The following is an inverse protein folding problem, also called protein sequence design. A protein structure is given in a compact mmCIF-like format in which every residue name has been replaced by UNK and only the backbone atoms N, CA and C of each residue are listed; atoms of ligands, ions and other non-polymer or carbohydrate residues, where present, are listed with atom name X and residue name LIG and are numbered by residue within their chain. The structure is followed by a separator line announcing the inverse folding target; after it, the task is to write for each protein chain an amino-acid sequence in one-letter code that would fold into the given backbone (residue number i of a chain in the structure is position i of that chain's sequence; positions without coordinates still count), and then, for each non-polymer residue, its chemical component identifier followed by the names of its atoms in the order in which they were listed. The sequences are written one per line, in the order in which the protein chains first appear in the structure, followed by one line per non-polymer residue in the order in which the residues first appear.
data_IF_898343834493
#
_entry.id   IF_898343834493
#
_cell.length_a   1.000
_cell.length_b   1.000
_cell.length_c   1.000
_cell.angle_alpha   90.00
_cell.angle_beta   90.00
_cell.angle_gamma   90.00
#
_symmetry.space_group_name_H-M   'P 1'
#
loop_
_entity.id
_entity.type
_entity.pdbx_description
1 polymer ?
#
# COMPACT_ATOMS: atom_id res chain seq x y z
N UNK A 1 67.88 -53.63 -42.49
CA UNK A 1 66.57 -52.26 -41.90
C UNK A 1 65.70 -52.97 -40.69
N UNK A 2 66.14 -51.61 -39.88
CA UNK A 2 66.13 -51.53 -38.12
C UNK A 2 64.39 -51.90 -37.83
N UNK A 3 64.54 -52.90 -36.74
CA UNK A 3 63.16 -53.30 -36.00
C UNK A 3 63.39 -53.01 -34.79
N UNK A 4 63.07 -51.34 -34.43
CA UNK A 4 62.68 -50.95 -33.15
C UNK A 4 62.00 -51.83 -32.13
N UNK A 5 62.02 -51.29 -31.20
CA UNK A 5 61.22 -52.69 -29.83
C UNK A 5 59.98 -51.92 -29.92
N UNK A 6 58.98 -52.70 -29.61
CA UNK A 6 57.39 -52.82 -29.31
C UNK A 6 57.13 -52.46 -28.18
N UNK A 7 55.92 -51.54 -28.39
CA UNK A 7 55.43 -50.28 -27.11
C UNK A 7 54.77 -51.21 -25.85
N UNK A 8 54.87 -51.33 -24.71
CA UNK A 8 54.57 -51.53 -23.75
C UNK A 8 52.75 -51.01 -23.32
N UNK A 9 51.96 -52.24 -23.26
CA UNK A 9 50.52 -51.15 -22.55
C UNK A 9 51.04 -50.67 -20.99
N UNK A 10 50.79 -49.80 -20.64
CA UNK A 10 51.01 -49.08 -19.18
C UNK A 10 48.95 -49.30 -19.16
N UNK A 11 48.85 -50.24 -17.82
CA UNK A 11 47.80 -50.19 -17.64
C UNK A 11 47.57 -48.99 -16.76
N UNK A 12 46.77 -48.31 -16.87
CA UNK A 12 46.06 -46.84 -15.97
C UNK A 12 45.05 -47.29 -15.55
N UNK A 13 45.34 -47.47 -14.01
CA UNK A 13 44.25 -48.11 -12.89
C UNK A 13 43.71 -47.00 -12.44
N UNK A 14 43.06 -46.56 -12.84
CA UNK A 14 41.80 -45.55 -12.07
C UNK A 14 41.39 -45.97 -10.93
N UNK A 15 41.85 -45.32 -10.27
CA UNK A 15 41.11 -44.89 -8.82
C UNK A 15 39.88 -44.28 -8.92
N UNK A 16 38.60 -44.99 -8.68
CA UNK A 16 37.18 -44.36 -8.26
C UNK A 16 37.67 -43.54 -6.99
N UNK A 17 37.74 -42.82 -6.68
CA UNK A 17 37.32 -41.96 -5.35
C UNK A 17 35.53 -41.81 -5.32
N UNK A 18 35.67 -42.42 -4.04
CA UNK A 18 34.26 -42.31 -3.94
C UNK A 18 34.07 -40.92 -3.51
N UNK A 19 33.08 -40.16 -4.33
CA UNK A 19 32.83 -38.81 -3.44
C UNK A 19 31.76 -39.18 -2.59
N UNK A 20 32.17 -39.15 -1.11
CA UNK A 20 30.96 -38.91 -0.49
C UNK A 20 29.80 -37.97 -0.43
N UNK A 21 28.76 -37.81 -1.18
CA UNK A 21 27.82 -36.79 -1.35
C UNK A 21 26.88 -36.55 0.35
N UNK A 22 27.15 -35.53 0.67
CA UNK A 22 26.62 -35.37 1.89
C UNK A 22 25.11 -35.70 1.99
N UNK A 23 24.80 -36.63 2.67
CA UNK A 23 23.02 -36.92 2.70
C UNK A 23 22.45 -35.48 3.30
N UNK A 24 21.55 -35.04 2.17
CA UNK A 24 20.99 -34.07 2.76
C UNK A 24 19.70 -34.58 3.93
N UNK A 25 20.05 -34.53 5.10
CA UNK A 25 18.68 -34.15 6.13
C UNK A 25 17.74 -33.90 5.50
N UNK A 26 16.61 -34.68 5.46
CA UNK A 26 15.53 -34.66 4.93
C UNK A 26 14.85 -33.42 6.42
N UNK A 27 14.46 -32.09 6.09
CA UNK A 27 14.06 -31.31 7.27
C UNK A 27 12.47 -31.99 8.05
N UNK A 28 12.38 -32.57 9.08
CA UNK A 28 11.33 -33.01 9.64
C UNK A 28 9.78 -32.16 8.92
N UNK A 29 9.06 -33.07 8.59
CA UNK A 29 7.44 -32.77 8.18
C UNK A 29 6.85 -31.86 9.06
N UNK A 30 7.05 -30.45 8.30
CA UNK A 30 5.83 -29.20 8.84
C UNK A 30 4.81 -29.55 9.55
N UNK A 31 4.73 -29.47 10.81
CA UNK A 31 3.41 -29.35 11.43
C UNK A 31 2.77 -28.18 11.65
N UNK A 32 1.33 -28.53 10.42
CA UNK A 32 0.30 -27.46 10.12
C UNK A 32 -0.74 -27.40 11.16
N UNK A 33 -0.30 -27.62 11.99
CA UNK A 33 -1.62 -27.63 13.35
C UNK A 33 -1.66 -26.55 14.32
N UNK A 34 -0.30 -25.90 14.34
CA UNK A 34 -0.30 -25.02 15.67
C UNK A 34 0.27 -23.50 15.12
N UNK A 35 -0.11 -23.31 14.21
CA UNK A 35 0.45 -21.38 14.26
C UNK A 35 -0.59 -20.44 15.44
N UNK A 36 0.05 -20.09 16.02
CA UNK A 36 -0.12 -18.95 17.03
C UNK A 36 -0.43 -17.58 16.36
N UNK A 37 -1.74 -17.21 16.48
CA UNK A 37 -2.63 -15.89 15.57
C UNK A 37 -4.06 -16.54 14.79
N UNK A 38 -5.02 -16.48 14.52
CA UNK A 38 -5.85 -16.45 13.63
C UNK A 38 -5.27 -15.91 12.71
N UNK A 39 -4.89 -16.87 11.64
CA UNK A 39 -4.69 -16.27 10.89
C UNK A 39 -6.19 -15.92 9.66
N UNK A 40 -6.39 -14.66 9.72
CA UNK A 40 -7.94 -14.14 8.82
C UNK A 40 -7.58 -14.17 7.03
N UNK A 41 -8.67 -14.02 6.57
CA UNK A 41 -8.87 -13.66 5.33
C UNK A 41 -9.33 -12.62 5.24
N UNK A 42 -8.94 -11.62 4.03
CA UNK A 42 -9.64 -10.76 3.71
C UNK A 42 -10.82 -10.53 3.60
N UNK A 43 -11.95 -9.55 4.44
CA UNK A 43 -13.69 -9.56 3.84
C UNK A 43 -13.37 -8.73 2.00
N UNK A 44 -14.41 -10.19 1.81
CA UNK A 44 -14.89 -9.63 -0.09
C UNK A 44 -15.13 -8.12 -0.43
N UNK A 45 -16.29 -7.72 0.55
CA UNK A 45 -16.97 -6.79 1.17
C UNK A 45 -16.98 -5.44 2.16
N UNK A 46 -16.73 -4.39 1.98
CA UNK A 46 -16.25 -3.24 3.04
C UNK A 46 -17.93 -2.61 3.53
N UNK A 47 -17.95 -2.94 5.06
CA UNK A 47 -19.04 -2.24 5.88
C UNK A 47 -19.13 -1.09 5.22
N UNK A 48 -19.89 0.07 5.27
CA UNK A 48 -20.43 1.52 5.04
C UNK A 48 -20.79 1.96 6.27
N UNK A 49 -20.36 3.14 6.63
CA UNK A 49 -21.01 3.63 7.86
C UNK A 49 -22.80 4.19 7.19
N UNK A 50 -23.75 4.50 8.22
CA UNK A 50 -25.27 4.99 8.13
C UNK A 50 -25.17 6.13 7.96
N UNK A 51 -23.94 6.83 8.51
CA UNK A 51 -24.06 8.03 7.54
C UNK A 51 -23.59 8.82 5.99
N UNK A 52 -22.83 7.53 5.77
CA UNK A 52 -22.46 7.91 4.30
C UNK A 52 -22.94 6.41 3.73
N UNK A 53 -24.04 5.63 3.39
CA UNK A 53 -24.36 4.29 3.02
C UNK A 53 -23.56 4.22 1.30
N UNK A 54 -23.45 3.24 1.46
CA UNK A 54 -22.56 2.91 -0.18
C UNK A 54 -23.62 2.65 -1.32
N UNK A 55 -23.92 3.00 -2.28
CA UNK A 55 -24.60 2.79 -2.98
C UNK A 55 -24.29 3.04 -4.66
N UNK A 56 -24.62 2.27 -5.59
CA UNK A 56 -23.78 2.18 -6.95
C UNK A 56 -23.78 3.43 -7.41
N UNK A 57 -24.77 4.18 -7.11
CA UNK A 57 -24.93 5.64 -8.33
C UNK A 57 -23.96 6.48 -7.60
N UNK A 58 -23.44 6.27 -5.59
CA UNK A 58 -22.81 6.91 -5.28
C UNK A 58 -21.23 6.71 -5.42
N UNK A 59 -21.07 5.11 -5.75
CA UNK A 59 -19.57 4.73 -6.11
C UNK A 59 -19.61 5.48 -7.68
N UNK A 60 -20.48 5.55 -8.64
CA UNK A 60 -20.42 6.04 -9.81
C UNK A 60 -19.77 7.33 -9.99
N UNK A 61 -20.38 8.10 -9.29
CA UNK A 61 -20.18 9.64 -9.11
C UNK A 61 -18.61 9.77 -7.94
N UNK A 62 -18.27 9.07 -7.16
CA UNK A 62 -17.10 8.65 -6.41
C UNK A 62 -15.71 8.32 -7.34
N UNK A 63 -16.13 7.84 -8.74
CA UNK A 63 -14.65 7.29 -9.15
C UNK A 63 -14.58 8.47 -10.64
N UNK A 64 -15.55 9.07 -10.53
CA UNK A 64 -15.87 10.12 -11.70
C UNK A 64 -14.66 11.08 -10.86
N UNK A 65 -14.94 11.41 -9.66
CA UNK A 65 -14.46 12.45 -8.84
C UNK A 65 -13.00 12.27 -8.56
N UNK A 66 -12.47 10.82 -8.17
CA UNK A 66 -11.57 10.17 -7.87
C UNK A 66 -10.26 10.19 -8.75
N UNK A 67 -10.95 10.17 -10.26
CA UNK A 67 -10.06 10.92 -11.63
C UNK A 67 -9.78 12.00 -12.27
N UNK A 68 -11.22 12.87 -11.79
CA UNK A 68 -11.08 14.27 -12.22
C UNK A 68 -9.92 15.11 -11.90
N UNK A 69 -9.13 15.07 -12.51
CA UNK A 69 -8.34 16.16 -11.93
C UNK A 69 -8.48 17.86 -11.85
N UNK A 70 -9.55 18.35 -12.33
CA UNK A 70 -9.99 19.41 -12.29
C UNK A 70 -10.44 19.35 -10.97
N UNK A 71 -10.85 18.76 -9.97
CA UNK A 71 -10.21 19.29 -8.15
C UNK A 71 -9.43 19.81 -7.86
N UNK A 72 -8.07 19.67 -8.44
CA UNK A 72 -6.81 20.58 -8.29
C UNK A 72 -6.48 21.66 -8.95
N UNK A 73 -5.47 22.89 -8.40
CA UNK A 73 -5.25 23.94 -8.83
C UNK A 73 -5.02 24.15 -10.34
N UNK A 74 -4.48 23.49 -10.69
CA UNK A 74 -4.06 23.24 -12.04
C UNK A 74 -4.39 22.78 -13.06
N UNK A 75 -5.94 21.89 -12.49
CA UNK A 75 -6.49 20.95 -13.33
C UNK A 75 -5.48 19.78 -14.07
N UNK A 76 -4.20 19.09 -13.38
CA UNK A 76 -3.54 18.30 -13.86
C UNK A 76 -3.46 17.10 -12.81
N UNK A 77 -3.79 16.99 -11.43
CA UNK A 77 -3.39 16.07 -10.58
C UNK A 77 -4.75 15.67 -10.02
N UNK A 78 -5.06 14.56 -10.02
CA UNK A 78 -6.47 13.74 -9.82
C UNK A 78 -6.11 12.64 -8.24
N UNK A 79 -6.91 12.27 -7.67
CA UNK A 79 -6.46 11.35 -6.98
C UNK A 79 -5.63 9.94 -7.23
N UNK A 80 -6.48 9.71 -8.15
CA UNK A 80 -4.85 8.78 -9.39
C UNK A 80 -3.66 8.88 -9.84
N UNK A 81 -3.52 10.27 -9.64
CA UNK A 81 -2.17 10.92 -10.43
C UNK A 81 -1.12 10.10 -8.76
N UNK A 82 -1.81 10.01 -7.97
CA UNK A 82 -1.06 9.89 -6.55
C UNK A 82 -1.30 8.52 -6.32
N UNK A 83 -2.65 7.95 -6.14
CA UNK A 83 -2.93 6.51 -5.85
C UNK A 83 -3.36 5.57 -6.71
N UNK A 84 -2.80 5.31 -8.08
CA UNK A 84 -2.71 4.45 -9.29
C UNK A 84 -3.14 3.52 -9.53
N UNK A 85 -4.98 3.54 -9.71
CA UNK A 85 -5.58 1.88 -9.47
C UNK A 85 -5.23 1.44 -11.01
N UNK A 86 -4.30 1.50 -12.00
CA UNK A 86 -3.56 0.57 -12.77
C UNK A 86 -2.46 -0.02 -11.94
N UNK A 87 -1.87 0.14 -11.02
CA UNK A 87 -0.69 -0.69 -10.19
C UNK A 87 -1.39 -1.04 -8.79
N UNK A 88 -0.02 -0.65 -7.99
CA UNK A 88 -0.66 -1.24 -6.25
C UNK A 88 -1.33 -0.35 -5.64
N UNK A 89 -1.81 0.96 -6.52
CA UNK A 89 -2.89 1.96 -5.70
C UNK A 89 -2.16 3.15 -5.36
N UNK A 90 -0.68 3.10 -4.96
CA UNK A 90 0.19 4.02 -4.83
C UNK A 90 0.84 4.95 -6.11
N UNK A 91 2.04 5.74 -6.24
CA UNK A 91 2.40 6.16 -7.28
C UNK A 91 3.52 5.15 -7.51
N UNK A 92 4.69 4.53 -7.27
CA UNK A 92 6.01 4.06 -7.16
C UNK A 92 6.81 5.38 -6.78
N UNK A 93 6.77 6.13 -6.26
CA UNK A 93 7.78 7.14 -5.55
C UNK A 93 8.25 7.41 -4.76
N UNK A 94 9.19 7.76 -4.14
CA UNK A 94 9.58 7.84 -2.99
C UNK A 94 8.78 9.16 -1.58
N UNK A 95 8.64 9.94 -3.13
CA UNK A 95 7.44 11.01 -2.41
C UNK A 95 6.67 11.52 -3.97
N UNK A 96 4.80 11.57 -3.71
CA UNK A 96 4.37 12.17 -4.64
C UNK A 96 4.43 13.64 -5.44
N UNK A 97 4.29 13.15 -6.47
CA UNK A 97 4.37 14.74 -6.77
C UNK A 97 2.94 15.34 -7.50
N UNK A 98 3.29 16.71 -6.77
CA UNK A 98 1.30 17.29 -6.49
C UNK A 98 1.28 18.39 -7.98
N UNK A 99 0.77 19.85 -7.96
CA UNK A 99 0.45 21.00 -8.40
C UNK A 99 1.79 21.42 -8.46
N UNK A 100 2.88 21.92 -9.98
CA UNK A 100 3.50 22.92 -10.12
C UNK A 100 4.73 21.78 -9.99
N UNK A 101 5.09 20.23 -9.84
CA UNK A 101 5.66 19.51 -9.63
C UNK A 101 6.07 19.72 -8.63
N UNK A 102 5.37 19.85 -7.12
CA UNK A 102 5.50 19.83 -6.05
C UNK A 102 5.91 18.59 -5.07
N UNK A 103 6.70 18.43 -4.73
CA UNK A 103 7.64 17.22 -4.31
C UNK A 103 6.93 17.22 -2.58
N UNK A 104 5.91 16.07 -2.21
CA UNK A 104 5.30 16.26 -0.71
C UNK A 104 6.42 15.60 -0.19
N UNK A 105 6.04 15.08 1.63
CA UNK A 105 7.34 15.34 2.41
C UNK A 105 7.26 13.13 2.62
N UNK A 106 5.77 12.80 2.21
CA UNK A 106 5.52 11.04 2.31
C UNK A 106 5.97 9.94 1.16
N UNK A 107 5.73 9.10 1.32
CA UNK A 107 5.37 8.31 0.14
C UNK A 107 4.03 8.29 0.46
N UNK A 108 2.91 7.95 -1.07
CA UNK A 108 1.68 7.63 -1.20
C UNK A 108 1.35 6.13 -0.57
N UNK A 109 0.72 5.94 0.49
CA UNK A 109 0.92 4.55 0.84
C UNK A 109 -0.37 4.30 -0.42
N UNK A 110 -0.74 2.87 -0.33
CA UNK A 110 -1.77 2.34 -1.55
C UNK A 110 -2.93 2.59 -0.68
N UNK A 111 -4.33 3.05 -1.94
CA UNK A 111 -5.71 3.22 -1.69
C UNK A 111 -6.51 1.68 -1.46
N UNK A 112 -5.62 0.53 -1.89
CA UNK A 112 -6.21 -0.46 -2.22
C UNK A 112 -6.57 -1.37 -0.41
N UNK A 113 -7.50 -1.99 -0.32
CA UNK A 113 -7.98 -1.80 1.30
C UNK A 113 -7.97 -0.85 2.44
N UNK A 114 -7.76 0.12 2.03
CA UNK A 114 -7.82 1.24 2.68
C UNK A 114 -9.13 1.86 3.52
N UNK A 115 -10.10 1.11 2.93
CA UNK A 115 -11.09 0.99 4.11
C UNK A 115 -11.08 0.01 5.03
N UNK A 116 -9.90 -0.67 5.35
CA UNK A 116 -10.02 -1.55 6.35
C UNK A 116 -8.49 -1.16 7.36
N UNK A 117 -8.63 -0.07 7.22
CA UNK A 117 -7.61 0.81 8.32
C UNK A 117 -8.56 1.65 9.29
N UNK A 118 -8.31 1.48 10.48
CA UNK A 118 -8.59 2.60 11.84
C UNK A 118 -8.72 3.78 11.23
N UNK A 119 -7.82 3.76 10.67
CA UNK A 119 -7.34 5.64 10.28
C UNK A 119 -6.44 5.70 9.05
N UNK A 120 -6.96 7.11 8.20
CA UNK A 120 -6.21 7.13 7.20
C UNK A 120 -4.60 8.38 7.49
N UNK A 121 -3.99 8.32 6.74
CA UNK A 121 -2.42 8.36 6.56
C UNK A 121 -1.12 8.06 7.63
N UNK A 122 -0.14 7.86 7.07
CA UNK A 122 1.10 7.34 7.90
C UNK A 122 0.72 7.75 9.49
N UNK A 123 0.33 9.15 9.67
CA UNK A 123 0.12 9.48 11.17
C UNK A 123 -0.92 9.27 11.96
N UNK A 124 -2.11 8.52 11.26
CA UNK A 124 -3.45 8.17 11.72
C UNK A 124 -4.31 9.44 12.33
N UNK A 125 -3.94 10.78 11.19
CA UNK A 125 -4.32 11.84 11.82
C UNK A 125 -6.27 12.01 11.24
N UNK A 126 -6.85 11.35 10.15
CA UNK A 126 -7.39 11.52 9.80
C UNK A 126 -8.78 9.96 10.28
N UNK A 127 -9.48 10.09 10.73
CA UNK A 127 -10.58 8.94 11.22
C UNK A 127 -11.07 8.15 10.56
N UNK A 128 -11.27 8.87 8.55
CA UNK A 128 -12.29 8.15 8.30
C UNK A 128 -11.74 8.17 6.54
N UNK A 129 -12.31 7.68 5.32
CA UNK A 129 -11.90 7.97 4.44
C UNK A 129 -12.71 9.38 4.28
N UNK A 130 -13.78 9.78 4.12
CA UNK A 130 -14.33 11.19 3.92
C UNK A 130 -13.27 12.14 5.00
N UNK A 131 -12.70 12.10 5.83
CA UNK A 131 -12.19 13.06 6.16
C UNK A 131 -10.94 13.08 5.85
N UNK A 132 -9.97 12.35 5.14
CA UNK A 132 -8.91 12.02 4.52
C UNK A 132 -8.60 12.77 3.44
N UNK A 133 -10.14 12.27 2.79
CA UNK A 133 -10.19 12.81 1.30
C UNK A 133 -10.23 14.70 1.16
N UNK A 134 -10.65 15.34 2.58
CA UNK A 134 -10.57 16.72 2.47
C UNK A 134 -9.30 16.88 2.39
N UNK A 135 -8.09 16.14 2.87
CA UNK A 135 -6.71 16.47 2.81
C UNK A 135 -5.96 17.39 1.82
N UNK A 136 -6.37 16.19 0.69
CA UNK A 136 -5.16 16.60 -0.56
C UNK A 136 -5.94 17.60 -1.58
N UNK A 137 -7.43 17.59 -1.69
CA UNK A 137 -7.77 18.81 -2.39
C UNK A 137 -6.93 20.53 -1.94
N UNK A 138 -6.79 20.42 -0.59
CA UNK A 138 -5.65 21.84 0.01
C UNK A 138 -4.93 21.93 0.39
N UNK A 139 -4.11 20.83 0.29
CA UNK A 139 -2.46 20.41 0.26
C UNK A 139 -1.78 21.15 -0.73
N UNK A 140 -1.17 22.24 -0.80
CA UNK A 140 -0.09 23.29 -1.64
C UNK A 140 0.85 21.87 -2.32
N UNK A 141 1.29 21.09 -1.59
CA UNK A 141 2.15 20.20 -2.75
C UNK A 141 1.46 19.08 -3.22
N UNK A 142 0.00 19.08 -2.92
CA UNK A 142 -0.71 17.56 -3.65
C UNK A 142 -1.53 18.14 -4.52
N UNK A 143 -2.91 18.48 -4.16
CA UNK A 143 -3.91 19.17 -5.15
C UNK A 143 -3.77 20.81 -5.13
N UNK A 144 -3.26 21.81 -3.96
CA UNK A 144 -2.94 23.14 -3.90
C UNK A 144 -4.20 23.75 -4.06
N UNK A 145 -5.53 23.24 -4.57
CA UNK A 145 -6.42 24.24 -3.68
C UNK A 145 -6.69 25.09 -3.20
N UNK A 146 -6.59 26.46 -2.92
CA UNK A 146 -6.84 27.22 -1.93
C UNK A 146 -7.53 27.38 -0.34
N UNK A 147 -8.80 26.83 -1.33
CA UNK A 147 -9.69 26.17 -0.11
C UNK A 147 -10.63 25.85 -1.04
N UNK A 148 -11.40 24.73 -0.27
CA UNK A 148 -12.62 23.92 -0.69
C UNK A 148 -13.50 24.18 -1.25
N UNK A 149 -13.75 25.53 -1.10
CA UNK A 149 -14.93 25.99 -2.05
C UNK A 149 -14.48 26.48 -2.86
N UNK A 150 -13.20 27.04 -3.60
CA UNK A 150 -12.52 26.94 -4.60
C UNK A 150 -12.62 25.92 -5.63
N UNK A 151 -12.61 24.57 -4.87
CA UNK A 151 -12.75 23.02 -5.85
C UNK A 151 -14.29 23.16 -5.68
N UNK A 152 -15.25 22.93 -4.92
CA UNK A 152 -16.63 22.93 -4.96
C UNK A 152 -17.42 24.00 -6.12
N UNK A 153 -16.95 25.38 -6.14
CA UNK A 153 -17.24 26.25 -7.43
C UNK A 153 -16.92 25.84 -8.85
N UNK A 154 -15.84 25.49 -8.67
CA UNK A 154 -15.25 24.55 -10.30
C UNK A 154 -16.53 23.27 -10.55
N UNK A 155 -16.39 22.53 -9.58
CA UNK A 155 -16.84 21.36 -9.68
C UNK A 155 -18.72 21.40 -10.21
N UNK A 156 -18.88 22.90 -9.16
CA UNK A 156 -20.38 22.97 -9.39
C UNK A 156 -20.83 23.83 -11.01
N UNK A 157 -20.01 24.63 -11.39
CA UNK A 157 -19.58 25.18 -12.57
C UNK A 157 -20.38 23.58 -13.83
N UNK A 158 -20.14 22.60 -13.87
CA UNK A 158 -20.18 21.60 -14.46
C UNK A 158 -21.75 21.49 -14.55
N UNK A 159 -22.36 21.61 -15.50
CA UNK A 159 -23.72 21.43 -15.56
C UNK A 159 -24.29 19.57 -15.41
N UNK A 160 -22.93 18.89 -15.95
CA UNK A 160 -23.58 17.16 -15.81
C UNK A 160 -23.16 16.94 -14.16
N UNK A 161 -22.27 17.46 -13.74
CA UNK A 161 -22.12 17.17 -12.10
C UNK A 161 -23.26 17.76 -11.19
N UNK A 162 -23.81 18.87 -11.03
CA UNK A 162 -25.07 19.08 -10.54
C UNK A 162 -26.05 18.24 -11.06
N UNK A 163 -26.57 17.48 -11.89
CA UNK A 163 -27.41 16.98 -12.50
C UNK A 163 -27.26 15.49 -11.42
N UNK A 164 -25.43 14.72 -11.37
CA UNK A 164 -25.85 13.82 -10.96
C UNK A 164 -25.22 13.77 -9.30
N UNK A 165 -24.59 14.78 -8.86
CA UNK A 165 -25.39 15.18 -7.13
C UNK A 165 -26.53 15.90 -6.77
N UNK A 166 -27.19 16.20 -7.80
CA UNK A 166 -28.75 16.33 -6.87
C UNK A 166 -29.23 14.87 -7.22
N UNK A 167 -29.13 13.79 -8.26
CA UNK A 167 -29.21 12.47 -7.92
C UNK A 167 -29.09 11.40 -7.32
N UNK A 168 -27.64 11.54 -6.89
CA UNK A 168 -27.02 10.95 -5.33
C UNK A 168 -27.41 11.59 -4.36
N UNK A 169 -27.98 12.88 -4.23
CA UNK A 169 -27.98 13.04 -2.45
C UNK A 169 -29.37 13.95 -2.31
N UNK A 170 -30.49 13.68 -3.72
CA UNK A 170 -31.76 14.43 -3.39
C UNK A 170 -31.82 15.81 -3.03
N UNK A 171 -30.43 16.69 -3.67
CA UNK A 171 -30.69 17.73 -3.04
C UNK A 171 -30.43 19.04 -4.27
N UNK A 172 -30.93 19.88 -4.66
CA UNK A 172 -30.36 21.18 -5.81
C UNK A 172 -29.44 21.60 -5.06
N UNK A 173 -28.70 21.38 -3.94
CA UNK A 173 -27.83 22.29 -3.66
C UNK A 173 -27.02 21.26 -3.01
N UNK A 174 -26.43 20.09 -3.83
CA UNK A 174 -25.57 19.25 -3.37
C UNK A 174 -24.36 18.74 -3.86
N UNK A 175 -23.57 19.78 -4.60
CA UNK A 175 -22.12 19.71 -4.67
C UNK A 175 -22.01 21.05 -3.59
N UNK A 176 -21.32 19.88 -2.76
CA UNK A 176 -20.42 20.27 -1.68
C UNK A 176 -19.48 19.71 -1.13
N UNK A 177 -18.20 20.52 -0.22
CA UNK A 177 -17.60 19.41 0.05
C UNK A 177 -17.93 18.08 1.12
N UNK A 178 -18.60 18.15 1.39
CA UNK A 178 -18.80 17.10 2.46
C UNK A 178 -19.66 16.19 1.67
N UNK A 179 -20.61 16.50 0.47
CA UNK A 179 -20.88 15.17 -0.39
C UNK A 179 -19.67 14.57 -1.15
N UNK A 180 -18.94 15.70 -2.08
CA UNK A 180 -17.89 15.12 -2.69
C UNK A 180 -17.20 13.86 -2.09
N UNK A 181 -16.98 14.17 -1.02
CA UNK A 181 -15.54 13.36 -0.26
C UNK A 181 -16.53 12.10 0.28
N UNK A 182 -18.50 11.89 1.16
CA UNK A 182 -18.99 10.88 0.82
C UNK A 182 -18.78 10.01 -0.69
N UNK A 183 -19.12 10.40 -1.88
CA UNK A 183 -19.00 10.07 -3.20
C UNK A 183 -17.67 9.28 -2.77
N UNK A 184 -16.56 10.24 -3.01
CA UNK A 184 -15.02 9.49 -3.39
C UNK A 184 -14.99 8.49 -2.07
N UNK A 185 -15.02 8.76 -0.85
CA UNK A 185 -15.13 7.75 0.28
C UNK A 185 -16.14 6.15 0.12
N UNK A 186 -17.00 6.41 -1.13
CA UNK A 186 -18.16 5.65 -1.10
C UNK A 186 -17.24 4.48 -2.46
N UNK A 187 -16.99 5.11 -3.29
CA UNK A 187 -15.57 4.72 -4.59
C UNK A 187 -14.71 3.97 -4.11
N UNK A 188 -13.71 4.71 -3.09
CA UNK A 188 -12.88 4.12 -2.52
C UNK A 188 -13.18 2.95 -1.19
N UNK A 189 -14.31 2.43 -0.48
CA UNK A 189 -15.11 1.08 -0.23
C UNK A 189 -15.06 -0.04 -1.16
N UNK A 190 -14.94 0.27 -1.95
CA UNK A 190 -15.07 -0.58 -3.30
C UNK A 190 -13.85 -1.14 -3.92
N UNK A 191 -12.54 -0.67 -3.54
CA UNK A 191 -10.73 -0.96 -4.04
C UNK A 191 -10.69 -2.03 -2.74
N UNK A 192 -11.25 -2.92 -2.90
CA UNK A 192 -10.76 -4.50 -2.14
C UNK A 192 -10.37 -5.27 -2.97
N UNK A 193 -8.87 -5.92 -2.56
CA UNK A 193 -8.31 -7.22 -3.20
C UNK A 193 -8.74 -8.55 -2.38
N UNK A 194 -9.69 -9.13 -2.20
CA UNK A 194 -9.52 -10.36 -1.77
C UNK A 194 -8.77 -11.26 -2.52
N UNK A 195 -9.78 -12.57 -2.31
CA UNK A 195 -9.24 -13.78 -2.86
C UNK A 195 -7.40 -13.98 -3.12
N UNK A 196 -6.55 -13.44 -2.43
CA UNK A 196 -5.12 -13.52 -2.43
C UNK A 196 -5.21 -15.50 -2.14
N UNK A 197 -3.65 -15.42 -2.67
CA UNK A 197 -3.15 -17.13 -2.57
C UNK A 197 -3.11 -17.45 -0.61
N UNK A 198 -2.94 -16.29 0.23
CA UNK A 198 -3.26 -16.45 1.64
C UNK A 198 -4.59 -16.79 2.03
N UNK A 199 -5.52 -15.71 1.19
CA UNK A 199 -6.87 -15.99 1.69
C UNK A 199 -7.69 -17.01 1.40
N UNK A 200 -7.23 -17.81 0.37
CA UNK A 200 -7.71 -18.71 -0.32
C UNK A 200 -7.44 -20.19 0.75
N UNK A 201 -5.98 -20.19 0.96
CA UNK A 201 -5.41 -20.82 2.12
C UNK A 201 -5.94 -21.09 3.34
N UNK A 202 -6.36 -19.94 4.24
CA UNK A 202 -6.85 -19.95 5.81
C UNK A 202 -8.20 -20.26 5.38
N UNK A 203 -8.91 -20.15 4.55
CA UNK A 203 -10.31 -20.57 3.79
C UNK A 203 -10.57 -22.21 3.76
N UNK A 204 -9.07 -22.75 3.39
CA UNK A 204 -8.76 -24.42 3.65
C UNK A 204 -8.33 -25.03 2.51
N UNK A 205 -8.01 -24.20 1.54
CA UNK A 205 -7.38 -24.57 0.46
C UNK A 205 -5.62 -24.96 0.71
N UNK A 206 -5.88 -25.82 1.07
CA UNK A 206 -4.32 -25.88 1.82
C UNK A 206 -3.16 -25.94 0.56
N UNK A 207 -3.63 -26.05 -0.72
CA UNK A 207 -2.81 -26.39 -2.28
C UNK A 207 -2.83 -24.67 -2.47
N UNK A 208 -3.09 -23.85 -1.87
CA UNK A 208 -2.73 -21.76 -2.29
C UNK A 208 -1.50 -21.82 -1.74
N UNK A 209 -0.97 -22.03 -1.00
CA UNK A 209 0.54 -21.94 -0.91
C UNK A 209 1.12 -22.49 -1.07
N UNK A 210 2.48 -22.15 -1.75
CA UNK A 210 3.81 -22.89 -1.49
C UNK A 210 4.68 -23.41 -0.45
N UNK A 211 4.96 -25.01 0.17
CA UNK A 211 5.90 -24.87 0.84
C UNK A 211 7.16 -23.36 1.51
N UNK A 212 7.64 -22.91 0.65
CA UNK A 212 8.39 -21.60 0.54
C UNK A 212 7.54 -20.61 1.23
N UNK A 213 6.28 -20.39 0.61
CA UNK A 213 5.11 -19.55 1.22
C UNK A 213 4.98 -19.85 2.83
N UNK A 214 4.85 -21.27 2.70
CA UNK A 214 4.28 -21.33 4.32
C UNK A 214 5.52 -21.49 5.45
N UNK A 215 6.60 -21.75 4.83
CA UNK A 215 7.26 -21.41 5.93
C UNK A 215 7.70 -19.79 6.15
N UNK A 216 7.98 -18.96 5.08
CA UNK A 216 7.71 -17.59 5.46
C UNK A 216 6.84 -17.23 6.43
N UNK A 217 5.54 -17.52 6.15
CA UNK A 217 4.60 -17.31 7.27
C UNK A 217 4.80 -17.62 8.39
N UNK A 218 4.77 -18.77 8.42
CA UNK A 218 5.73 -19.53 9.72
C UNK A 218 6.41 -18.50 10.67
N UNK A 219 8.06 -18.18 9.85
CA UNK A 219 8.96 -17.15 10.50
C UNK A 219 8.49 -16.05 10.55
N UNK A 220 7.43 -15.62 9.89
CA UNK A 220 6.91 -14.08 9.86
C UNK A 220 6.04 -13.92 11.27
N UNK A 221 5.39 -15.19 11.31
CA UNK A 221 4.93 -15.42 13.13
C UNK A 221 5.79 -15.22 13.98
N UNK A 222 6.50 -16.45 13.92
CA UNK A 222 7.91 -16.84 15.22
C UNK A 222 8.64 -15.63 15.30
N UNK A 223 8.88 -14.84 14.77
CA UNK A 223 9.53 -13.45 14.88
C UNK A 223 9.44 -12.67 15.18
N UNK A 224 7.44 -12.35 15.43
CA UNK A 224 6.71 -11.49 16.51
C UNK A 224 6.40 -10.20 15.38
N UNK A 225 6.62 -10.51 14.09
CA UNK A 225 6.35 -9.16 13.16
C UNK A 225 4.36 -9.17 13.37
N UNK A 226 3.98 -10.69 13.72
CA UNK A 226 2.47 -10.61 13.72
C UNK A 226 1.88 -9.56 15.30
N UNK A 227 3.00 -9.25 16.29
CA UNK A 227 2.80 -8.35 16.98
C UNK A 227 1.75 -6.91 16.24
N UNK A 228 2.19 -6.18 15.57
CA UNK A 228 2.21 -5.43 15.10
C UNK A 228 1.03 -5.43 13.77
N UNK A 229 1.70 -6.93 12.83
CA UNK A 229 0.99 -7.18 11.67
C UNK A 229 -0.07 -8.27 11.58
N UNK A 230 -0.86 -8.01 12.48
CA UNK A 230 -2.86 -8.92 12.49
C UNK A 230 -3.75 -8.29 11.75
N UNK A 231 -4.38 -9.42 12.05
CA UNK A 231 -5.49 -8.83 11.37
C UNK A 231 -5.87 -9.06 9.53
N UNK A 232 -7.05 -9.39 9.37
CA UNK A 232 -7.53 -9.47 8.03
C UNK A 232 -6.64 -8.61 7.33
N UNK A 233 -6.35 -7.15 7.06
CA UNK A 233 -5.56 -6.85 6.29
C UNK A 233 -3.82 -6.69 6.82
N UNK A 234 -3.32 -7.33 7.92
CA UNK A 234 -2.09 -7.05 8.49
C UNK A 234 -1.61 -5.64 9.00
N UNK A 235 -2.29 -5.07 9.47
CA UNK A 235 -2.45 -3.96 10.08
C UNK A 235 -2.75 -3.80 11.62
N UNK A 236 -3.01 -4.55 11.95
CA UNK A 236 -3.71 -4.80 13.72
C UNK A 236 -4.87 -4.55 13.52
N UNK A 237 -5.33 -4.22 12.79
CA UNK A 237 -6.81 -4.09 12.58
C UNK A 237 -7.82 -5.09 12.41
N UNK A 238 -9.02 -5.44 13.26
CA UNK A 238 -9.87 -6.41 13.41
C UNK A 238 -11.63 -6.05 12.80
N UNK A 239 -12.23 -7.31 11.68
CA UNK A 239 -13.45 -6.75 11.55
C UNK A 239 -14.13 -5.93 12.67
N UNK A 240 -14.93 -4.47 12.31
CA UNK A 240 -15.60 -3.73 13.50
C UNK A 240 -14.93 -3.30 14.57
N UNK A 241 -13.52 -3.44 14.22
CA UNK A 241 -12.58 -2.67 15.20
C UNK A 241 -12.64 -1.27 14.70
N UNK A 242 -13.08 0.22 15.86
CA UNK A 242 -12.65 1.38 15.53
C UNK A 242 -11.27 2.04 16.69
N UNK A 243 -10.61 0.41 17.03
CA UNK A 243 -9.51 1.12 17.28
C UNK A 243 -8.49 1.26 16.71
N UNK A 244 -7.41 2.24 16.76
CA UNK A 244 -6.22 2.51 16.01
C UNK A 244 -5.00 2.25 17.05
N UNK A 245 -4.13 1.20 16.59
CA UNK A 245 -2.78 1.17 17.18
C UNK A 245 -1.92 2.05 16.55
N UNK A 246 -0.76 2.64 17.30
CA UNK A 246 0.37 3.46 16.55
C UNK A 246 1.59 2.60 16.97
N UNK A 247 2.72 2.34 16.90
CA UNK A 247 3.62 1.71 17.11
C UNK A 247 4.93 2.82 16.40
N UNK A 248 6.00 2.78 17.68
CA UNK A 248 7.13 3.61 17.94
C UNK A 248 8.00 2.65 16.26
N UNK A 249 8.10 3.44 15.53
CA UNK A 249 9.09 2.90 14.13
C UNK A 249 10.11 4.56 14.15
N UNK A 250 11.72 4.06 14.18
CA UNK A 250 12.10 2.59 14.64
C UNK A 250 12.32 2.54 16.13
N UNK A 251 12.46 1.78 16.63
CA UNK A 251 12.05 0.96 17.98
C UNK A 251 13.88 0.89 18.39
N UNK A 252 14.08 0.26 17.52
CA UNK A 252 15.87 0.56 17.86
C UNK A 252 16.58 1.40 17.21
N UNK A 253 16.40 2.67 17.61
CA UNK A 253 17.14 4.12 17.07
C UNK A 253 18.87 3.64 16.88
N UNK A 254 19.54 2.86 17.57
CA UNK A 254 20.66 2.84 17.42
C UNK A 254 20.89 1.84 15.72
N UNK A 255 20.22 1.03 15.17
CA UNK A 255 20.73 0.42 14.36
C UNK A 255 20.76 1.37 12.83
N UNK A 256 22.06 0.80 12.55
CA UNK A 256 22.52 1.80 10.84
C UNK A 256 22.13 2.03 10.10
N UNK A 257 20.77 0.75 9.52
CA UNK A 257 19.68 1.19 8.83
C UNK A 257 18.94 1.90 9.30
N UNK A 258 18.68 2.91 10.43
CA UNK A 258 17.47 4.22 10.66
C UNK A 258 18.81 4.97 9.70
N UNK A 259 20.07 5.42 10.00
CA UNK A 259 20.97 6.75 9.64
C UNK A 259 20.67 6.65 8.25
N UNK A 260 20.70 5.28 7.69
CA UNK A 260 21.07 4.99 6.20
C UNK A 260 20.34 5.35 5.18
N UNK A 261 18.52 4.88 5.62
CA UNK A 261 17.43 5.12 5.54
C UNK A 261 16.80 6.26 5.99
N UNK A 262 17.13 7.09 6.63
CA UNK A 262 16.76 8.61 7.45
C UNK A 262 15.28 8.27 7.92
N UNK A 263 15.16 7.21 8.62
CA UNK A 263 13.76 6.58 9.20
C UNK A 263 13.86 6.95 10.32
N UNK A 264 13.98 8.05 10.42
CA UNK A 264 13.97 9.25 12.36
C UNK A 264 13.85 10.42 11.86
N UNK A 265 14.04 11.13 10.30
CA UNK A 265 13.43 12.40 10.24
C UNK A 265 12.13 12.83 10.64
N UNK A 266 11.13 12.06 10.06
CA UNK A 266 10.17 12.43 10.36
C UNK A 266 9.07 11.86 11.60
N UNK A 267 9.22 12.95 12.56
CA UNK A 267 8.53 12.85 13.80
C UNK A 267 7.48 11.80 13.53
N UNK A 268 6.63 11.69 12.76
CA UNK A 268 5.00 10.71 12.62
C UNK A 268 3.81 11.70 13.00
N UNK A 269 3.21 10.59 14.00
CA UNK A 269 1.98 11.32 14.29
C UNK A 269 2.25 12.54 15.51
N UNK A 270 3.27 12.70 15.99
CA UNK A 270 3.77 14.39 16.16
C UNK A 270 3.27 15.25 15.74
N UNK A 271 3.44 15.23 14.08
CA UNK A 271 3.18 16.29 13.23
C UNK A 271 2.07 16.59 13.44
N UNK A 272 0.91 15.65 13.47
CA UNK A 272 -0.61 15.64 13.87
C UNK A 272 -1.07 16.25 15.33
N UNK A 273 -0.65 15.60 16.39
CA UNK A 273 -0.91 15.97 17.60
C UNK A 273 0.13 16.99 18.76
N UNK A 274 1.02 16.98 18.29
CA UNK A 274 2.09 18.11 18.88
C UNK A 274 2.34 17.68 20.27
N UNK A 275 2.20 16.02 20.48
CA UNK A 275 2.29 15.82 21.73
C UNK A 275 3.53 15.01 22.09
N UNK A 276 4.71 15.18 22.69
CA UNK A 276 6.28 14.80 22.59
C UNK A 276 5.75 13.18 22.70
N UNK A 277 4.57 12.87 23.55
CA UNK A 277 4.94 11.02 23.67
C UNK A 277 4.87 10.96 22.13
N UNK A 278 4.42 11.31 20.91
CA UNK A 278 3.54 10.68 19.91
C UNK A 278 4.95 10.86 18.63
N UNK A 279 6.05 11.33 19.64
CA UNK A 279 7.22 11.55 18.74
C UNK A 279 7.26 9.63 17.77
N UNK A 280 7.99 9.81 16.74
CA UNK A 280 8.16 8.57 16.30
C UNK A 280 6.79 7.61 16.02
N UNK A 281 5.65 8.27 16.54
CA UNK A 281 4.65 6.89 16.13
C UNK A 281 3.74 6.86 15.01
N UNK A 282 3.68 5.85 14.29
CA UNK A 282 2.88 5.78 13.16
C UNK A 282 2.04 4.89 12.79
N UNK A 283 0.87 4.95 12.10
CA UNK A 283 -0.17 4.01 12.08
C UNK A 283 0.48 2.63 11.65
N UNK A 284 0.06 1.57 11.63
CA UNK A 284 0.77 0.32 11.21
C UNK A 284 0.39 0.01 9.48
N UNK A 285 1.38 -0.02 8.43
CA UNK A 285 -0.08 0.25 6.86
C UNK A 285 -0.29 -1.54 7.04
N UNK A 286 -0.95 -1.52 6.02
CA UNK A 286 -1.26 -2.76 5.87
C UNK A 286 -0.33 -3.36 4.75
N UNK A 287 0.11 -4.86 5.20
CA UNK A 287 0.99 -5.73 4.01
C UNK A 287 0.16 -6.52 2.98
N UNK A 288 -1.01 -6.03 2.49
CA UNK A 288 -1.93 -6.80 1.49
C UNK A 288 -1.32 -6.02 0.54
N UNK A 289 -0.91 -6.65 -0.50
CA UNK A 289 -0.51 -6.01 -1.74
C UNK A 289 1.17 -5.42 -1.95
N UNK A 290 1.80 -5.64 -0.46
CA UNK A 290 2.98 -5.40 -0.54
C UNK A 290 3.92 -5.27 -1.13
N UNK A 291 3.87 -6.58 -2.44
CA UNK A 291 4.91 -6.59 -3.73
C UNK A 291 5.01 -5.63 -4.62
N UNK A 292 3.64 -4.80 -4.61
CA UNK A 292 3.16 -4.17 -5.98
C UNK A 292 3.42 -2.41 -5.22
N UNK A 293 4.03 -2.27 -4.29
CA UNK A 293 3.91 -0.95 -3.79
C UNK A 293 5.45 -0.44 -3.20
N UNK A 294 6.15 -0.51 -3.63
CA UNK A 294 7.74 -0.19 -4.07
C UNK A 294 7.55 1.27 -4.31
N UNK A 295 8.48 1.85 -3.59
CA UNK A 295 9.33 1.94 -2.52
C UNK A 295 8.52 1.98 -1.48
N UNK A 296 9.09 1.41 -0.21
CA UNK A 296 8.79 1.11 0.81
C UNK A 296 9.06 2.30 2.02
N UNK A 297 8.13 2.26 3.22
CA UNK A 297 8.05 3.03 4.11
C UNK A 297 7.73 4.64 3.98
N UNK A 298 7.30 5.35 5.40
CA UNK A 298 6.81 6.41 4.93
C UNK A 298 7.79 7.87 4.26
N UNK A 299 9.14 7.42 3.71
CA UNK A 299 9.60 8.49 3.34
C UNK A 299 9.85 7.97 1.99
N UNK A 300 9.70 6.78 1.66
CA UNK A 300 10.15 5.91 0.47
C UNK A 300 11.82 5.40 0.04
N UNK A 301 12.18 5.63 1.29
CA UNK A 301 13.61 5.34 1.13
C UNK A 301 14.53 4.25 0.25
N UNK A 302 13.51 3.06 0.89
CA UNK A 302 13.88 1.77 0.82
C UNK A 302 13.12 1.22 -0.54
N UNK A 303 14.04 0.70 -1.75
CA UNK A 303 13.74 0.46 -2.94
C UNK A 303 13.30 -1.16 -2.95
N UNK A 304 13.67 -1.85 -2.00
CA UNK A 304 13.36 -3.34 -2.46
C UNK A 304 12.87 -4.30 -0.90
N UNK A 305 12.09 -5.24 -1.51
CA UNK A 305 11.13 -5.40 -0.61
C UNK A 305 12.08 -6.74 0.62
N UNK A 306 13.45 -7.30 0.03
CA UNK A 306 14.22 -7.60 0.49
C UNK A 306 14.44 -6.95 1.85
N UNK A 307 15.45 -5.76 1.47
CA UNK A 307 15.86 -4.67 2.14
C UNK A 307 14.52 -3.99 3.37
N UNK A 308 13.41 -3.97 2.95
CA UNK A 308 12.19 -3.55 3.69
C UNK A 308 11.69 -4.16 5.05
N UNK A 309 12.40 -6.02 4.77
CA UNK A 309 12.29 -6.76 5.83
C UNK A 309 13.03 -6.99 6.62
N UNK A 310 14.36 -6.58 6.10
CA UNK A 310 15.85 -6.64 6.78
C UNK A 310 15.99 -5.40 8.20
N UNK A 311 14.69 -4.08 7.34
CA UNK A 311 15.27 -2.67 7.69
C UNK A 311 14.20 -3.30 9.07
N UNK A 312 12.91 -3.88 8.77
CA UNK A 312 11.57 -4.04 9.75
C UNK A 312 12.36 -5.41 11.35
N UNK A 313 13.05 -6.23 10.59
CA UNK A 313 13.62 -7.05 11.78
C UNK A 313 14.59 -6.57 12.00
N UNK A 314 15.44 -5.87 12.11
CA UNK A 314 16.52 -5.23 12.75
C UNK A 314 15.67 -4.29 13.47
N UNK A 315 14.77 -3.15 12.93
CA UNK A 315 14.96 -1.88 13.71
C UNK A 315 13.67 -1.83 14.95
N UNK A 316 13.08 -3.20 14.46
CA UNK A 316 11.57 -3.27 15.02
C UNK A 316 11.62 -4.77 16.09
N UNK A 317 12.36 -5.70 15.66
CA UNK A 317 12.55 -6.78 16.65
C UNK A 317 14.10 -7.17 16.98
N UNK A 318 15.24 -6.71 17.13
CA UNK A 318 16.30 -6.74 17.20
C UNK A 318 17.17 -8.02 16.55
N UNK A 319 16.93 -8.23 15.37
CA UNK A 319 16.55 -9.37 15.22
C UNK A 319 17.49 -9.46 13.25
N UNK A 320 18.82 -10.08 13.29
CA UNK A 320 19.05 -10.25 11.84
C UNK A 320 18.92 -11.62 11.21
N UNK A 321 18.43 -11.50 10.01
CA UNK A 321 17.83 -12.69 9.33
C UNK A 321 18.95 -12.94 8.06
N UNK A 322 18.64 -13.95 8.07
CA UNK A 322 19.91 -14.79 6.78
C UNK A 322 18.80 -14.49 5.27
N UNK A 323 19.71 -14.80 4.54
CA UNK A 323 19.12 -14.34 3.00
C UNK A 323 17.93 -15.18 2.91
N UNK A 324 17.90 -16.40 2.99
CA UNK A 324 16.81 -17.64 3.32
C UNK A 324 15.80 -17.29 3.90
N UNK A 325 15.87 -17.00 4.69
CA UNK A 325 14.66 -16.45 5.78
C UNK A 325 14.15 -14.87 5.35
N UNK A 326 14.69 -13.85 4.82
CA UNK A 326 14.26 -13.07 4.34
C UNK A 326 13.60 -13.64 2.94
N UNK A 327 14.15 -13.90 2.13
CA UNK A 327 13.54 -14.63 0.88
C UNK A 327 11.96 -15.49 1.03
N UNK A 328 12.02 -15.93 2.33
CA UNK A 328 11.15 -16.93 2.27
C UNK A 328 9.96 -15.93 3.07
N UNK A 329 10.05 -15.11 3.64
CA UNK A 329 9.12 -13.78 3.99
C UNK A 329 8.33 -12.81 2.89
N UNK A 330 9.51 -12.75 2.12
CA UNK A 330 9.40 -11.89 0.44
C UNK A 330 8.10 -12.87 -0.37
N UNK A 331 8.74 -14.52 -0.36
CA UNK A 331 7.94 -15.06 -1.02
C UNK A 331 6.38 -15.10 -0.38
N UNK A 332 6.05 -15.48 1.03
CA UNK A 332 5.05 -15.01 1.91
C UNK A 332 4.48 -13.80 1.26
N UNK A 333 5.30 -12.57 0.91
CA UNK A 333 4.22 -11.24 1.34
C UNK A 333 3.61 -11.66 -0.74
N UNK A 334 4.44 -12.26 -1.12
CA UNK A 334 3.59 -11.85 -2.59
C UNK A 334 2.44 -13.13 -2.68
N UNK A 335 1.98 -14.10 -1.57
CA UNK A 335 0.72 -14.86 -1.07
C UNK A 335 -0.07 -13.79 -1.05
N UNK A 336 0.38 -12.72 -0.60
CA UNK A 336 -0.73 -11.71 0.17
C UNK A 336 -1.77 -10.45 -1.09
N UNK A 337 -1.29 -10.57 -2.36
CA UNK A 337 -1.57 -10.01 -3.69
C UNK A 337 -2.91 -10.35 -4.16
N UNK A 338 -4.02 -9.80 -3.80
CA UNK A 338 -5.31 -9.99 -4.14
C UNK A 338 -5.72 -9.83 -5.47
N UNK A 339 -7.35 -10.32 -5.73
CA UNK A 339 -7.43 -10.53 -6.76
C UNK A 339 -8.46 -8.57 -7.21
N UNK A 340 -7.44 -7.71 -8.21
CA UNK A 340 -8.04 -6.54 -8.51
C UNK A 340 -9.11 -6.57 -9.43
N UNK A 341 -10.47 -6.10 -8.55
CA UNK A 341 -11.62 -6.06 -9.17
C UNK A 341 -11.70 -5.14 -10.85
N UNK A 342 -12.10 -5.44 -11.38
CA UNK A 342 -12.42 -4.90 -12.96
C UNK A 342 -12.98 -3.14 -12.94
N UNK A 343 -12.21 -2.76 -13.36
CA UNK A 343 -12.93 -0.78 -13.39
C UNK A 343 -12.31 -0.49 -14.70
N UNK A 344 -13.44 0.13 -15.22
CA UNK A 344 -13.27 0.78 -16.24
C UNK A 344 -13.57 2.38 -16.07
N UNK A 345 -12.37 3.25 -16.80
CA UNK A 345 -12.20 3.90 -16.44
C UNK A 345 -13.75 5.06 -16.57
N UNK A 346 -14.05 6.32 -15.62
CA UNK A 346 -15.16 6.75 -15.89
C UNK A 346 -15.10 8.01 -17.14
N UNK A 347 -16.22 7.96 -17.91
CA UNK A 347 -16.26 9.03 -18.64
C UNK A 347 -16.48 10.14 -17.54
N UNK A 348 -15.95 11.32 -17.57
CA UNK A 348 -16.74 12.34 -16.49
C UNK A 348 -16.99 13.46 -17.34
N UNK A 349 -18.31 14.14 -16.44
CA UNK A 349 -19.22 14.88 -17.27
C UNK A 349 -18.16 16.24 -18.05
N UNK A 350 -18.88 16.43 -18.99
CA UNK A 350 -17.94 17.19 -20.08
C UNK A 350 -18.23 19.04 -19.64
N UNK A 351 -17.50 19.80 -20.01
CA UNK A 351 -17.36 21.13 -19.91
C UNK A 351 -18.86 21.98 -20.19
N UNK A 352 -18.80 22.98 -19.35
CA UNK A 352 -20.06 23.93 -20.23
C UNK A 352 -19.66 24.91 -21.58
N UNK A 353 -19.00 24.04 -22.02
CA UNK A 353 -18.68 24.42 -23.44
C UNK A 353 -17.45 25.40 -23.45
N UNK A 354 -16.79 26.07 -22.20
CA UNK A 354 -15.54 26.74 -21.92
C UNK A 354 -14.94 26.01 -20.90
N UNK A 355 -13.67 26.25 -20.52
CA UNK A 355 -12.71 25.95 -19.47
C UNK A 355 -13.66 26.43 -17.86
N UNK A 356 -13.28 25.47 -17.36
CA UNK A 356 -13.77 25.66 -15.70
C UNK A 356 -12.08 25.91 -14.65
N UNK A 357 -11.00 26.15 -15.14
CA UNK A 357 -10.27 26.27 -14.87
C UNK A 357 -10.06 28.07 -15.22
N UNK A 358 -9.82 28.62 -13.78
CA UNK A 358 -9.29 30.20 -13.65
C UNK A 358 -8.07 30.54 -14.89
N UNK A 359 -8.57 31.41 -15.20
CA UNK A 359 -6.46 31.91 -15.93
C UNK A 359 -5.54 32.01 -15.17
N UNK A 360 -4.97 30.52 -14.87
CA UNK A 360 -3.26 30.87 -14.57
C UNK A 360 -2.52 31.75 -15.02
N UNK A 361 -2.11 32.79 -14.46
CA UNK A 361 -1.41 33.82 -14.87
C UNK A 361 0.01 32.94 -15.48
N UNK A 362 -0.06 32.94 -16.76
CA UNK A 362 1.72 32.21 -17.43
C UNK A 362 2.94 32.23 -16.50
N UNK A 363 2.88 31.00 -16.40
CA UNK A 363 4.46 30.90 -15.62
C UNK A 363 5.29 31.60 -16.26
N UNK A 364 5.59 32.85 -15.38
CA UNK A 364 7.34 33.45 -15.79
C UNK A 364 8.28 32.28 -16.31
N UNK A 365 8.31 32.52 -17.39
CA UNK A 365 9.16 31.74 -18.39
C UNK A 365 10.73 31.76 -17.84
N UNK A 366 11.24 31.52 -16.70
CA UNK A 366 12.33 32.21 -16.69
C UNK A 366 13.36 32.26 -17.42
N UNK A 367 14.51 33.43 -18.15
CA UNK A 367 15.39 33.24 -18.99
C UNK A 367 16.62 32.81 -18.65
#
# INVERSE_FOLDING_TARGET
MNIGPTPQLALVALAFATILIPSVSAQPPIDNSATAGEWQALPVKAESPAANPTTAEKVELGKKLFFDPRLSLTGTVSCNSCHNLMEGGDDGRPSSMGVHGSIGPRNAPTVWNSVFQASQFWDGRSPSLEDQAKGPIVAAPEMGMPAHENAIKRIAAIPGYQTEFRDVFDSENSVTIDNVVKAIAAFERTLVTPNSAFDRFVQGDRSALTDKQIRGMQLFSDIGCTECHSGPAFNGWDVGSTTQTFEEFPRNAESQLVGQYGLDRDLGRFAATNRKSDKHYFKVPTLRNISLTSPYFHNGAVAKLSDAVRVMSETQLDTELSNEEVESIVDFFSALDGEFPSIALPRIPSRPGESVLEDQEPAAVGE
#
